data_IF_036619159555
#
_entry.id   IF_036619159555
#
_cell.length_a   1.000
_cell.length_b   1.000
_cell.length_c   1.000
_cell.angle_alpha   90.00
_cell.angle_beta   90.00
_cell.angle_gamma   90.00
#
_symmetry.space_group_name_H-M   'P 1'
#
loop_
_entity.id
_entity.type
_entity.pdbx_description
1 polymer ?
#
# COMPACT_ATOMS: atom_id res chain seq x y z
N UNK A 1 2.27 18.49 -18.36
CA UNK A 1 2.21 17.60 -17.39
C UNK A 1 3.41 17.65 -15.99
N UNK A 2 3.44 18.69 -15.10
CA UNK A 2 4.46 18.47 -14.16
C UNK A 2 3.74 17.81 -13.01
N UNK A 3 5.22 16.99 -12.31
CA UNK A 3 4.73 16.09 -11.19
C UNK A 3 6.00 16.37 -10.30
N UNK A 4 5.61 16.98 -9.37
CA UNK A 4 6.58 17.16 -8.08
C UNK A 4 6.72 16.29 -6.96
N UNK A 5 7.58 16.12 -6.37
CA UNK A 5 8.07 15.29 -5.03
C UNK A 5 8.88 16.44 -3.81
N UNK A 6 8.50 16.65 -3.15
CA UNK A 6 8.88 17.41 -1.62
C UNK A 6 8.97 16.47 -0.46
N UNK A 7 10.30 16.83 0.26
CA UNK A 7 10.89 15.97 1.55
C UNK A 7 10.33 17.31 2.15
N UNK A 8 9.23 16.95 3.28
CA UNK A 8 9.12 18.33 4.19
C UNK A 8 9.96 18.51 4.69
N UNK A 9 10.85 17.27 5.93
CA UNK A 9 11.81 17.62 6.67
C UNK A 9 13.11 18.40 6.22
N UNK A 10 13.89 17.92 5.41
CA UNK A 10 14.96 18.55 4.63
C UNK A 10 14.32 19.47 3.26
N UNK A 11 13.42 20.16 3.44
CA UNK A 11 13.36 20.87 1.83
C UNK A 11 13.56 20.97 0.45
N UNK A 12 14.21 19.12 0.35
CA UNK A 12 14.80 18.58 -0.78
C UNK A 12 13.20 18.26 -1.99
N UNK A 13 13.56 18.50 -3.13
CA UNK A 13 12.12 18.73 -3.84
C UNK A 13 12.87 18.13 -5.20
N UNK A 14 12.15 17.47 -6.04
CA UNK A 14 12.29 16.71 -7.18
C UNK A 14 10.99 17.03 -8.22
N UNK A 15 11.95 17.50 -9.74
CA UNK A 15 10.38 17.78 -10.61
C UNK A 15 10.59 17.11 -11.91
N UNK A 16 10.12 16.75 -12.59
CA UNK A 16 9.73 16.31 -14.03
C UNK A 16 8.90 16.93 -14.67
N UNK A 17 9.04 17.42 -15.59
CA UNK A 17 7.75 18.23 -17.13
C UNK A 17 7.59 16.94 -17.62
N UNK A 18 6.23 16.42 -17.82
CA UNK A 18 5.96 15.25 -18.91
C UNK A 18 5.28 16.50 -20.29
N UNK A 19 6.41 16.35 -21.04
CA UNK A 19 5.83 17.22 -22.28
C UNK A 19 4.55 16.48 -22.91
N UNK A 20 3.45 17.37 -23.56
CA UNK A 20 2.61 16.33 -24.59
C UNK A 20 2.63 16.41 -26.13
N UNK A 21 3.77 15.73 -26.50
CA UNK A 21 3.77 15.63 -28.73
C UNK A 21 2.49 15.47 -28.96
N UNK A 22 2.56 16.08 -30.18
CA UNK A 22 1.04 15.43 -30.77
C UNK A 22 0.84 14.32 -30.89
N UNK A 23 1.69 13.28 -31.00
CA UNK A 23 1.37 11.97 -31.64
C UNK A 23 1.67 10.87 -30.79
N UNK A 24 1.26 11.21 -29.10
CA UNK A 24 1.63 10.09 -28.29
C UNK A 24 0.41 9.08 -27.90
N UNK A 25 -0.98 9.60 -28.43
CA UNK A 25 -2.24 8.18 -28.46
C UNK A 25 -2.81 8.91 -29.31
N UNK A 26 -3.32 8.04 -30.70
CA UNK A 26 -4.25 8.68 -31.50
C UNK A 26 -5.72 8.13 -30.95
N UNK A 27 -7.05 8.17 -31.48
CA UNK A 27 -8.04 8.90 -31.14
C UNK A 27 -8.45 6.82 -31.06
N UNK A 28 -8.10 6.15 -31.91
CA UNK A 28 -8.51 4.95 -31.96
C UNK A 28 -7.57 4.05 -30.82
N UNK A 29 -7.11 4.56 -30.22
CA UNK A 29 -5.89 4.26 -29.10
C UNK A 29 -6.85 4.38 -27.82
N UNK A 30 -6.74 5.31 -27.67
CA UNK A 30 -8.13 6.32 -26.28
C UNK A 30 -8.95 5.65 -26.44
N UNK A 31 -9.63 5.39 -27.43
CA UNK A 31 -11.09 4.19 -27.66
C UNK A 31 -11.09 3.28 -27.45
N UNK A 32 -10.08 2.34 -27.61
CA UNK A 32 -9.34 1.15 -27.37
C UNK A 32 -9.14 0.70 -25.40
N UNK A 33 -8.08 2.02 -25.01
CA UNK A 33 -7.85 1.89 -24.02
C UNK A 33 -8.97 1.99 -23.01
N UNK A 34 -10.33 2.35 -22.92
CA UNK A 34 -11.59 3.49 -22.57
C UNK A 34 -12.17 1.54 -22.26
N UNK A 35 -12.44 0.64 -23.98
CA UNK A 35 -13.41 -0.40 -23.94
C UNK A 35 -12.60 -1.45 -22.83
N UNK A 36 -11.02 -1.57 -23.56
CA UNK A 36 -10.42 -2.45 -22.25
C UNK A 36 -10.21 -2.43 -20.82
N UNK A 37 -10.93 -0.91 -20.37
CA UNK A 37 -10.59 -0.17 -18.88
C UNK A 37 -11.79 -0.86 -18.72
N UNK A 38 -13.14 -0.29 -19.55
CA UNK A 38 -14.70 -1.70 -19.00
C UNK A 38 -14.77 -2.79 -19.08
N UNK A 39 -13.62 -3.08 -19.67
CA UNK A 39 -14.06 -4.81 -19.95
C UNK A 39 -13.06 -5.56 -18.55
N UNK A 40 -12.11 -4.65 -17.94
CA UNK A 40 -10.88 -5.43 -16.92
C UNK A 40 -11.74 -4.46 -15.70
N UNK A 41 -12.42 -3.80 -15.81
CA UNK A 41 -12.80 -2.86 -14.48
C UNK A 41 -13.14 -3.85 -13.47
N UNK A 42 -14.35 -5.08 -13.41
CA UNK A 42 -13.94 -5.92 -12.27
C UNK A 42 -13.20 -5.78 -11.98
N UNK A 43 -12.35 -6.90 -12.83
CA UNK A 43 -11.03 -7.82 -12.57
C UNK A 43 -9.89 -6.82 -11.35
N UNK A 44 -9.49 -5.58 -12.29
CA UNK A 44 -9.07 -4.35 -11.87
C UNK A 44 -9.79 -4.16 -9.92
N UNK A 45 -11.17 -4.09 -10.24
CA UNK A 45 -11.57 -4.21 -8.79
C UNK A 45 -11.06 -4.98 -7.79
N UNK A 46 -11.61 -6.18 -8.17
CA UNK A 46 -11.47 -7.42 -7.12
C UNK A 46 -9.78 -7.02 -7.18
N UNK A 47 -9.05 -7.09 -7.85
CA UNK A 47 -7.51 -6.84 -7.42
C UNK A 47 -7.15 -5.88 -6.53
N UNK A 48 -8.15 -5.05 -6.68
CA UNK A 48 -7.51 -3.52 -5.80
C UNK A 48 -8.53 -4.00 -4.31
N UNK A 49 -9.11 -4.44 -4.33
CA UNK A 49 -9.71 -4.92 -2.87
C UNK A 49 -8.46 -6.07 -2.36
N UNK A 50 -7.99 -6.77 -3.38
CA UNK A 50 -7.36 -7.58 -2.72
C UNK A 50 -5.86 -6.92 -2.09
N UNK A 51 -5.38 -6.05 -2.84
CA UNK A 51 -4.62 -5.38 -2.36
C UNK A 51 -4.67 -4.38 -1.05
N UNK A 52 -5.90 -3.73 -1.17
CA UNK A 52 -6.03 -2.54 -0.12
C UNK A 52 -6.58 -3.24 1.49
N UNK A 53 -7.29 -4.67 1.46
CA UNK A 53 -7.10 -5.79 2.26
C UNK A 53 -5.67 -5.97 2.85
N UNK A 54 -5.24 -6.21 2.07
CA UNK A 54 -3.19 -6.64 2.26
C UNK A 54 -2.77 -5.85 2.82
N UNK A 55 -2.83 -4.25 2.47
CA UNK A 55 -2.40 -3.46 3.20
C UNK A 55 -2.92 -2.95 4.15
N UNK A 56 -4.33 -3.15 4.80
CA UNK A 56 -5.26 -3.15 5.96
C UNK A 56 -4.54 -4.05 6.88
N UNK A 57 -4.17 -5.36 6.43
CA UNK A 57 -3.92 -6.10 7.35
C UNK A 57 -1.76 -5.90 7.93
N UNK A 58 -1.49 -5.70 6.76
CA UNK A 58 0.07 -5.20 7.09
C UNK A 58 0.26 -4.25 8.07
N UNK A 59 -0.70 -2.73 7.75
CA UNK A 59 -0.60 -1.74 8.32
C UNK A 59 -1.09 -1.92 10.13
N UNK A 60 -1.88 -3.06 10.15
CA UNK A 60 -2.66 -3.60 11.49
C UNK A 60 -1.83 -4.12 12.28
N UNK A 61 -0.39 -4.98 11.52
CA UNK A 61 -0.06 -6.18 12.35
C UNK A 61 1.28 -5.16 13.13
N UNK A 62 2.11 -3.97 12.06
CA UNK A 62 2.62 -3.29 12.52
C UNK A 62 2.22 -2.09 13.68
N UNK A 63 1.03 -2.05 13.74
CA UNK A 63 0.64 -0.96 14.60
C UNK A 63 0.70 -1.97 15.64
N UNK A 64 0.21 -2.78 15.59
CA UNK A 64 -0.46 -3.61 16.94
C UNK A 64 1.30 -4.01 17.78
N UNK A 65 2.35 -4.24 16.68
CA UNK A 65 3.57 -4.81 16.97
C UNK A 65 3.64 -3.09 17.28
N UNK A 66 4.05 -2.76 17.48
CA UNK A 66 4.38 -0.79 17.85
C UNK A 66 3.79 -1.07 19.54
N UNK A 67 2.29 -1.30 19.38
CA UNK A 67 1.35 -0.89 20.57
C UNK A 67 2.03 -1.67 21.53
N UNK A 68 2.45 -3.12 21.57
CA UNK A 68 3.06 -4.03 22.21
C UNK A 68 3.98 -3.77 22.64
N UNK A 69 4.92 -2.83 22.13
CA UNK A 69 6.17 -2.55 22.11
C UNK A 69 6.58 -1.41 23.05
N UNK A 70 5.38 -0.49 22.96
CA UNK A 70 4.65 0.50 24.26
C UNK A 70 5.09 0.17 25.33
N UNK A 71 5.87 1.22 26.60
CA UNK A 71 6.05 1.09 27.86
C UNK A 71 4.87 0.98 28.64
N UNK A 72 3.99 1.84 27.98
CA UNK A 72 2.55 2.11 28.65
C UNK A 72 2.04 0.78 28.35
N UNK A 73 1.92 -0.02 27.55
CA UNK A 73 1.38 -1.68 27.58
C UNK A 73 1.96 -2.37 28.32
N UNK A 74 2.90 -2.27 27.55
CA UNK A 74 4.03 -3.50 28.95
C UNK A 74 4.18 -4.81 29.91
N UNK A 75 3.67 -2.89 30.85
CA UNK A 75 3.13 -3.37 32.33
C UNK A 75 1.56 -3.91 32.27
N UNK A 76 0.68 -3.56 31.41
CA UNK A 76 -0.39 -3.83 31.26
C UNK A 76 -1.37 -5.05 30.69
N UNK A 77 -0.38 -5.68 30.11
CA UNK A 77 -1.03 -7.52 29.61
C UNK A 77 0.19 -8.31 30.07
N UNK A 78 -0.16 -8.84 30.06
CA UNK A 78 0.80 -10.85 31.09
C UNK A 78 2.02 -11.02 29.79
N UNK A 79 2.80 -11.36 30.57
CA UNK A 79 3.82 -11.89 29.46
C UNK A 79 3.38 -12.66 28.43
N UNK A 80 2.60 -13.87 28.95
CA UNK A 80 1.72 -14.95 27.99
C UNK A 80 1.06 -14.06 27.22
N UNK A 81 0.25 -13.49 27.27
CA UNK A 81 -0.43 -12.89 26.01
C UNK A 81 0.22 -12.19 25.48
N UNK A 82 1.42 -11.01 25.65
CA UNK A 82 2.63 -10.58 24.83
C UNK A 82 3.00 -11.99 24.02
N UNK A 83 3.37 -12.54 24.13
CA UNK A 83 4.19 -13.60 23.57
C UNK A 83 3.42 -14.44 22.41
N UNK A 84 2.24 -14.63 22.81
CA UNK A 84 1.42 -14.95 22.05
C UNK A 84 0.63 -14.09 20.92
N UNK A 85 0.23 -12.97 21.19
CA UNK A 85 0.37 -11.86 20.32
C UNK A 85 1.52 -11.39 19.26
N UNK A 86 2.56 -11.10 20.01
CA UNK A 86 3.79 -11.26 19.00
C UNK A 86 3.82 -12.41 18.08
N UNK A 87 3.60 -13.45 18.20
CA UNK A 87 3.98 -14.58 17.78
C UNK A 87 2.65 -14.82 16.51
N UNK A 88 1.57 -14.07 16.74
CA UNK A 88 0.58 -14.03 15.98
C UNK A 88 0.68 -13.57 14.80
N UNK A 89 1.05 -11.91 15.02
CA UNK A 89 1.74 -11.18 14.03
C UNK A 89 2.90 -11.31 13.43
N UNK A 90 3.70 -11.94 13.84
CA UNK A 90 4.89 -12.58 12.85
C UNK A 90 4.69 -13.46 12.04
N UNK A 91 3.94 -14.41 12.68
CA UNK A 91 3.01 -15.24 11.42
C UNK A 91 2.35 -14.61 10.38
N UNK A 92 1.41 -13.71 10.66
CA UNK A 92 0.71 -12.80 10.01
C UNK A 92 1.67 -12.08 8.76
N UNK A 93 3.08 -11.60 9.45
CA UNK A 93 3.64 -11.14 8.23
C UNK A 93 4.62 -12.00 7.28
N UNK A 94 5.19 -13.02 8.03
CA UNK A 94 5.66 -13.76 6.94
C UNK A 94 4.54 -14.53 6.00
N UNK A 95 3.63 -14.72 6.51
CA UNK A 95 2.57 -15.21 4.91
C UNK A 95 2.13 -14.17 4.17
N UNK A 96 2.09 -12.69 5.29
CA UNK A 96 2.11 -11.95 3.85
C UNK A 96 3.34 -11.67 3.04
N UNK A 97 3.98 -11.92 3.19
CA UNK A 97 5.17 -11.93 2.28
C UNK A 97 5.22 -13.01 1.45
N UNK A 98 4.96 -14.21 2.11
CA UNK A 98 5.10 -15.47 1.23
C UNK A 98 4.17 -14.80 0.13
N UNK A 99 3.21 -14.75 0.07
CA UNK A 99 1.80 -14.26 -0.39
C UNK A 99 1.67 -13.23 -1.41
N UNK A 100 2.85 -12.40 -1.85
CA UNK A 100 3.07 -11.35 -2.81
C UNK A 100 2.47 -11.72 -3.73
#
# INVERSE_FOLDING_TARGET
LNVSALEKSTGKENKITITNDKSRLSKEDVEKMTADAEKYAKEDADFKEKVESKNALENYCYSMKNTLGDEKVKDKISAEDKAKAEEAIDEALQWLEGNQ
#
